data_IF_733152357941
#
_entry.id   IF_733152357941
#
_cell.length_a   1.000
_cell.length_b   1.000
_cell.length_c   1.000
_cell.angle_alpha   90.00
_cell.angle_beta   90.00
_cell.angle_gamma   90.00
#
_symmetry.space_group_name_H-M   'P 1'
#
loop_
_entity.id
_entity.type
_entity.pdbx_description
1 polymer ?
#
# COMPACT_ATOMS: atom_id res chain seq x y z
N UNK A 1 -64.19 -59.45 7.50
CA UNK A 1 -63.23 -59.16 6.86
C UNK A 1 -62.94 -57.58 6.27
N UNK A 2 -63.24 -56.88 7.03
CA UNK A 2 -62.68 -55.51 6.21
C UNK A 2 -61.63 -54.78 7.43
N UNK A 3 -61.33 -55.51 8.32
CA UNK A 3 -60.07 -54.85 9.18
C UNK A 3 -58.64 -54.67 8.84
N UNK A 4 -58.39 -55.28 7.94
CA UNK A 4 -57.13 -55.53 7.52
C UNK A 4 -56.75 -54.68 6.72
N UNK A 5 -57.49 -54.12 5.45
CA UNK A 5 -57.32 -53.13 4.25
C UNK A 5 -57.18 -52.00 4.83
N UNK A 6 -57.98 -51.58 5.83
CA UNK A 6 -57.75 -50.08 6.96
C UNK A 6 -56.12 -49.89 7.54
N UNK A 7 -55.60 -51.07 7.88
CA UNK A 7 -54.57 -50.83 8.45
C UNK A 7 -52.91 -51.12 7.91
N UNK A 8 -53.24 -51.58 6.51
CA UNK A 8 -52.05 -51.55 5.54
C UNK A 8 -52.22 -50.38 5.00
N UNK A 9 -53.52 -49.39 4.22
CA UNK A 9 -53.38 -48.35 3.85
C UNK A 9 -52.48 -47.24 4.67
N UNK A 10 -53.22 -47.58 5.94
CA UNK A 10 -52.66 -46.47 7.34
C UNK A 10 -50.73 -46.44 7.33
N UNK A 11 -50.24 -48.02 7.31
CA UNK A 11 -48.59 -48.04 7.46
C UNK A 11 -48.09 -47.33 6.15
N UNK A 12 -48.77 -47.60 4.80
CA UNK A 12 -48.21 -47.25 3.64
C UNK A 12 -48.07 -45.61 3.54
N UNK A 13 -49.53 -45.11 4.11
CA UNK A 13 -49.28 -43.52 3.99
C UNK A 13 -48.19 -42.91 5.00
N UNK A 14 -47.96 -43.97 6.09
CA UNK A 14 -47.24 -43.42 7.26
C UNK A 14 -45.86 -43.18 6.37
N UNK A 15 -45.54 -44.29 5.86
CA UNK A 15 -44.41 -44.55 5.26
C UNK A 15 -44.08 -43.70 3.90
N UNK A 16 -45.25 -43.44 3.16
CA UNK A 16 -44.42 -41.94 1.56
C UNK A 16 -45.02 -40.74 2.93
N UNK A 17 -44.93 -40.10 3.76
CA UNK A 17 -44.93 -39.32 5.02
C UNK A 17 -43.46 -39.32 5.26
N UNK A 18 -42.93 -40.80 5.85
CA UNK A 18 -41.78 -40.49 6.36
C UNK A 18 -40.59 -40.04 5.10
N UNK A 19 -40.62 -40.76 3.99
CA UNK A 19 -39.95 -40.75 3.11
C UNK A 19 -40.11 -39.68 2.34
N UNK A 20 -41.24 -38.97 1.77
CA UNK A 20 -41.38 -37.17 1.57
C UNK A 20 -40.92 -36.02 2.84
N UNK A 21 -40.96 -36.24 3.93
CA UNK A 21 -40.01 -35.34 5.01
C UNK A 21 -38.63 -35.77 5.36
N UNK A 22 -38.09 -36.62 4.55
CA UNK A 22 -36.80 -37.02 4.59
C UNK A 22 -36.39 -36.80 2.91
N UNK A 23 -37.15 -36.64 2.07
CA UNK A 23 -36.60 -36.34 0.89
C UNK A 23 -36.50 -34.38 0.58
N UNK A 24 -37.67 -34.34 1.50
CA UNK A 24 -37.62 -32.43 1.81
C UNK A 24 -36.23 -32.06 2.64
N UNK A 25 -36.07 -32.64 4.21
CA UNK A 25 -34.81 -32.53 4.51
C UNK A 25 -33.81 -32.27 4.12
N UNK A 26 -33.59 -33.51 2.73
CA UNK A 26 -32.34 -33.52 2.15
C UNK A 26 -32.52 -32.93 0.93
N UNK A 27 -33.18 -32.24 0.60
CA UNK A 27 -33.45 -31.57 -0.59
C UNK A 27 -32.98 -29.90 0.03
N UNK A 28 -33.61 -29.50 1.52
CA UNK A 28 -32.85 -28.52 1.91
C UNK A 28 -31.76 -28.29 2.44
N UNK A 29 -31.07 -29.35 2.88
CA UNK A 29 -29.84 -29.57 3.58
C UNK A 29 -28.90 -29.38 1.88
N UNK A 30 -29.18 -29.77 0.99
CA UNK A 30 -28.64 -29.89 -0.56
C UNK A 30 -28.52 -28.39 -0.85
N UNK A 31 -29.53 -27.65 -0.68
CA UNK A 31 -29.91 -26.40 -1.50
C UNK A 31 -29.21 -25.25 -0.52
N UNK A 32 -29.20 -25.79 0.86
CA UNK A 32 -28.29 -24.78 1.96
C UNK A 32 -26.58 -24.73 1.71
N UNK A 33 -26.74 -26.26 1.35
CA UNK A 33 -24.84 -26.16 1.10
C UNK A 33 -24.46 -25.48 0.26
N UNK A 34 -25.55 -25.70 -0.96
CA UNK A 34 -24.83 -25.11 -2.26
C UNK A 34 -24.77 -23.57 -2.56
N UNK A 35 -25.95 -22.89 -1.23
CA UNK A 35 -25.58 -21.56 -0.98
C UNK A 35 -24.82 -21.14 -0.33
N UNK A 36 -24.18 -22.27 0.48
CA UNK A 36 -22.95 -21.54 1.63
C UNK A 36 -21.91 -21.81 0.67
N UNK A 37 -21.92 -22.64 -0.46
CA UNK A 37 -20.50 -22.86 -0.61
C UNK A 37 -20.23 -21.73 -2.08
N UNK A 38 -21.21 -21.50 -2.50
CA UNK A 38 -21.36 -20.31 -3.64
C UNK A 38 -21.46 -18.74 -3.01
N UNK A 39 -22.23 -18.88 -1.73
CA UNK A 39 -22.18 -17.42 -1.21
C UNK A 39 -20.75 -16.87 -0.38
N UNK A 40 -20.87 -18.00 0.52
CA UNK A 40 -19.77 -17.86 2.13
C UNK A 40 -18.35 -17.90 1.25
N UNK A 41 -17.74 -18.64 0.36
CA UNK A 41 -16.89 -19.30 -0.36
C UNK A 41 -15.83 -19.94 0.43
N UNK A 42 -15.71 -20.98 1.09
CA UNK A 42 -14.68 -20.83 2.06
C UNK A 42 -13.25 -21.19 1.85
N UNK A 43 -13.15 -20.71 1.01
CA UNK A 43 -11.42 -21.34 0.30
C UNK A 43 -11.03 -20.19 0.17
N UNK A 44 -11.19 -19.04 0.69
CA UNK A 44 -9.82 -18.01 1.66
C UNK A 44 -9.51 -18.87 2.75
N UNK A 45 -7.75 -18.66 2.29
CA UNK A 45 -6.92 -19.46 3.26
C UNK A 45 -5.57 -18.41 3.34
N UNK A 46 -5.55 -17.73 4.25
CA UNK A 46 -4.00 -16.81 5.10
C UNK A 46 -3.75 -16.70 6.25
N UNK A 47 -3.03 -16.01 6.31
CA UNK A 47 -2.59 -15.48 7.47
C UNK A 47 -2.08 -13.87 7.54
N UNK A 48 -2.27 -13.54 8.98
CA UNK A 48 -1.30 -12.21 9.22
C UNK A 48 -0.10 -12.84 10.03
N UNK A 49 1.19 -12.54 8.89
CA UNK A 49 2.27 -13.12 9.81
C UNK A 49 3.26 -12.41 10.72
N UNK A 50 3.00 -10.90 10.54
CA UNK A 50 3.28 -10.00 11.51
C UNK A 50 2.69 -8.64 11.58
N UNK A 51 2.61 -8.22 12.74
CA UNK A 51 1.76 -6.77 13.21
C UNK A 51 2.36 -6.16 13.94
N UNK A 52 2.88 -4.50 13.67
CA UNK A 52 3.11 -3.56 14.40
C UNK A 52 2.68 -2.33 14.59
N UNK A 53 3.15 -1.44 15.35
CA UNK A 53 2.91 0.01 14.60
C UNK A 53 3.36 0.84 13.73
N UNK A 54 3.80 0.38 12.64
CA UNK A 54 4.21 0.83 11.32
C UNK A 54 3.86 -0.20 10.14
N UNK A 55 3.61 -1.22 10.37
CA UNK A 55 2.96 -2.10 9.57
C UNK A 55 2.29 -3.56 9.77
N UNK A 56 1.11 -4.17 8.93
CA UNK A 56 0.67 -5.20 9.30
C UNK A 56 0.80 -6.06 7.58
N UNK A 57 1.67 -7.47 7.76
CA UNK A 57 1.96 -8.01 6.70
C UNK A 57 1.04 -9.67 6.78
N UNK A 58 1.19 -10.30 5.59
CA UNK A 58 0.93 -11.31 5.41
C UNK A 58 0.57 -11.88 4.42
N UNK A 59 -0.46 -12.63 4.13
CA UNK A 59 -1.30 -13.49 2.63
C UNK A 59 -1.96 -13.76 2.81
N UNK A 60 -2.83 -13.74 1.31
CA UNK A 60 -4.19 -14.54 1.31
C UNK A 60 -4.10 -15.11 0.12
N UNK A 61 -4.95 -16.35 -0.30
CA UNK A 61 -5.06 -17.14 -1.44
C UNK A 61 -6.52 -17.59 -1.53
N UNK A 62 -6.96 -17.45 -2.56
CA UNK A 62 -8.34 -18.03 -2.86
C UNK A 62 -8.00 -19.27 -3.52
N UNK A 63 -8.49 -20.54 -2.74
CA UNK A 63 -7.71 -22.04 -3.49
C UNK A 63 -9.15 -21.99 -4.28
N UNK A 64 -10.12 -21.75 -4.77
CA UNK A 64 -10.61 -21.99 -5.72
C UNK A 64 -10.85 -21.51 -6.84
N UNK A 65 -9.53 -20.04 -7.12
CA UNK A 65 -9.25 -19.16 -8.43
C UNK A 65 -8.08 -18.67 -7.66
N UNK A 66 -6.85 -19.84 -7.55
CA UNK A 66 -5.33 -19.49 -6.85
C UNK A 66 -4.51 -18.62 -8.13
N UNK A 67 -5.33 -18.30 -9.16
CA UNK A 67 -4.97 -16.88 -10.29
C UNK A 67 -4.92 -15.67 -10.13
N UNK A 68 -6.15 -15.46 -9.09
CA UNK A 68 -6.62 -14.23 -8.96
C UNK A 68 -6.36 -13.27 -8.00
N UNK A 69 -5.77 -12.39 -7.83
CA UNK A 69 -5.83 -11.54 -6.59
C UNK A 69 -6.63 -11.49 -5.55
N UNK A 70 -6.55 -11.96 -4.83
CA UNK A 70 -7.51 -11.17 -3.42
C UNK A 70 -7.54 -10.11 -3.09
N UNK A 71 -8.67 -8.90 -2.80
CA UNK A 71 -8.64 -7.89 -1.81
C UNK A 71 -8.66 -8.24 -0.34
N UNK A 72 -7.70 -7.31 0.27
CA UNK A 72 -7.42 -7.44 1.30
C UNK A 72 -7.91 -6.19 2.23
N UNK A 73 -8.38 -6.47 3.39
CA UNK A 73 -9.02 -5.19 4.14
C UNK A 73 -8.41 -5.22 5.84
N UNK A 74 -7.82 -4.23 5.82
CA UNK A 74 -7.38 -3.90 6.92
C UNK A 74 -8.42 -3.51 8.16
N UNK A 75 -8.55 -3.52 9.51
CA UNK A 75 -9.47 -3.18 10.33
C UNK A 75 -8.61 -3.65 11.64
N UNK A 76 -8.09 -2.25 12.22
CA UNK A 76 -7.36 -2.09 13.60
C UNK A 76 -8.60 -1.50 14.56
N UNK A 77 -8.24 -1.99 15.83
CA UNK A 77 -9.86 -1.97 17.10
C UNK A 77 -10.71 -1.72 16.49
N UNK A 78 -11.44 -2.84 15.02
CA UNK A 78 -12.84 -2.33 14.86
C UNK A 78 -12.76 -1.69 13.56
N UNK A 79 -11.96 -0.38 13.45
CA UNK A 79 -11.94 0.33 12.00
C UNK A 79 -11.23 0.08 10.97
N UNK A 80 -12.09 0.07 9.87
CA UNK A 80 -10.91 0.64 8.55
C UNK A 80 -10.26 1.07 8.52
N UNK A 81 -9.21 0.26 7.85
CA UNK A 81 -7.90 1.17 7.62
C UNK A 81 -7.34 1.39 6.07
N UNK A 82 -7.57 0.49 5.52
CA UNK A 82 -7.10 0.32 3.90
C UNK A 82 -7.37 -1.02 3.35
N UNK A 83 -7.76 -0.85 2.28
CA UNK A 83 -8.03 -1.72 1.21
C UNK A 83 -7.29 -1.63 0.17
N UNK A 84 -6.64 -3.02 -0.71
CA UNK A 84 -5.83 -2.98 -1.82
C UNK A 84 -5.67 -4.43 -1.87
N UNK A 85 -5.15 -4.98 -3.37
CA UNK A 85 -5.13 -6.36 -3.61
C UNK A 85 -3.87 -7.14 -3.09
N UNK A 86 -4.11 -8.01 -3.09
CA UNK A 86 -2.79 -8.78 -2.04
C UNK A 86 -1.78 -9.69 -3.05
N UNK A 87 -1.26 -8.52 -3.83
CA UNK A 87 -0.56 -9.11 -4.81
C UNK A 87 1.00 -9.26 -4.87
N UNK A 88 1.55 -8.72 -3.82
CA UNK A 88 3.27 -8.62 -2.98
C UNK A 88 3.82 -10.48 -3.53
N UNK A 89 4.61 -10.03 -3.79
CA UNK A 89 5.75 -11.93 -4.11
C UNK A 89 5.83 -12.47 -2.72
N UNK A 90 5.46 -13.72 -2.50
CA UNK A 90 5.33 -14.57 -1.78
C UNK A 90 6.27 -16.14 -2.42
N UNK A 91 7.19 -16.03 -2.55
CA UNK A 91 8.01 -17.38 -2.85
C UNK A 91 8.00 -18.50 -2.05
N UNK A 92 8.00 -18.28 -1.01
CA UNK A 92 7.35 -19.77 0.21
C UNK A 92 6.08 -19.76 0.24
N UNK A 93 5.30 -19.58 0.04
CA UNK A 93 4.15 -19.92 -0.49
C UNK A 93 3.50 -20.92 -1.92
N UNK A 94 4.70 -20.83 -3.14
CA UNK A 94 4.48 -21.26 -4.05
C UNK A 94 5.62 -22.97 -3.87
N UNK A 95 6.62 -22.67 -2.78
CA UNK A 95 7.05 -23.83 -2.45
C UNK A 95 6.66 -24.83 -1.56
N UNK A 96 5.45 -24.39 -0.81
CA UNK A 96 4.33 -24.90 -0.19
C UNK A 96 3.47 -25.67 -1.28
N UNK A 97 3.81 -25.27 -2.75
CA UNK A 97 1.91 -26.18 -3.43
C UNK A 97 0.98 -25.45 -3.53
N UNK A 98 0.84 -24.10 -2.29
CA UNK A 98 -0.40 -23.61 -2.17
C UNK A 98 -1.00 -22.74 -3.31
N UNK A 99 -0.31 -22.34 -3.99
CA UNK A 99 -0.26 -21.31 -5.35
C UNK A 99 0.48 -21.71 -6.10
N UNK A 100 0.03 -21.09 -7.57
CA UNK A 100 0.23 -21.37 -8.81
C UNK A 100 1.58 -19.98 -9.08
N UNK A 101 1.62 -18.74 -8.40
CA UNK A 101 1.97 -18.01 -9.06
C UNK A 101 2.43 -16.83 -7.19
N UNK A 102 3.49 -16.12 -7.05
CA UNK A 102 4.02 -16.09 -5.93
C UNK A 102 3.11 -14.62 -5.60
N UNK A 103 1.81 -13.80 -6.18
CA UNK A 103 1.12 -12.73 -5.66
C UNK A 103 -0.08 -13.04 -5.02
N UNK A 104 0.51 -12.80 -3.82
CA UNK A 104 -0.45 -13.54 -2.52
C UNK A 104 -0.24 -12.90 -0.99
N UNK A 105 0.57 -11.90 -1.22
CA UNK A 105 1.06 -11.06 0.39
C UNK A 105 0.23 -10.03 0.01
N UNK A 106 -0.03 -9.54 1.25
CA UNK A 106 -0.60 -8.00 1.65
C UNK A 106 0.61 -7.69 2.55
N UNK A 107 0.92 -5.75 2.21
CA UNK A 107 1.23 -5.06 3.49
C UNK A 107 0.86 -3.75 3.61
N UNK A 108 0.04 -3.56 4.41
CA UNK A 108 -0.59 -2.64 5.55
C UNK A 108 0.74 -1.62 5.98
N UNK A 109 0.11 -0.05 6.06
CA UNK A 109 0.93 0.23 6.51
C UNK A 109 0.46 0.81 7.71
N UNK A 110 0.51 0.80 9.12
CA UNK A 110 -0.05 0.98 10.59
C UNK A 110 -0.40 2.49 10.64
N UNK A 111 -1.54 3.13 10.75
CA UNK A 111 -1.64 4.12 11.45
C UNK A 111 -1.47 4.67 12.59
N UNK A 112 -1.05 5.74 12.68
CA UNK A 112 -1.47 6.21 14.13
C UNK A 112 -2.68 5.52 15.23
N UNK A 113 -1.62 5.49 16.38
CA UNK A 113 -2.34 4.78 17.44
C UNK A 113 -1.49 5.04 18.79
N UNK A 114 -2.89 5.34 19.71
CA UNK A 114 -2.19 5.92 21.04
C UNK A 114 -1.32 4.41 21.67
N UNK A 115 -0.35 4.76 22.44
CA UNK A 115 0.24 4.19 23.76
C UNK A 115 -0.82 2.61 24.42
N UNK A 116 -0.72 1.56 24.06
CA UNK A 116 -1.44 0.63 24.29
C UNK A 116 -1.39 -0.47 23.17
N UNK A 117 -2.60 -1.88 23.92
CA UNK A 117 -2.30 -3.05 23.04
C UNK A 117 -3.57 -2.74 22.02
N UNK A 118 -3.37 -3.13 20.87
CA UNK A 118 -4.32 -3.16 19.73
C UNK A 118 -4.50 -4.15 19.11
N UNK A 119 -5.47 -4.26 18.17
CA UNK A 119 -5.98 -5.77 17.64
C UNK A 119 -6.06 -5.57 15.76
N UNK A 120 -5.39 -6.06 14.94
CA UNK A 120 -5.22 -6.22 13.70
C UNK A 120 -6.23 -7.43 13.37
N UNK A 121 -7.65 -6.75 12.11
CA UNK A 121 -7.69 -7.94 11.34
C UNK A 121 -7.58 -7.99 10.14
N UNK A 122 -7.84 -8.44 9.43
CA UNK A 122 -7.51 -8.52 7.48
C UNK A 122 -8.58 -9.32 7.43
N UNK A 123 -9.26 -8.80 6.43
CA UNK A 123 -11.00 -9.68 6.18
C UNK A 123 -10.63 -10.06 4.11
N UNK A 124 -10.74 -10.80 4.01
CA UNK A 124 -10.35 -11.40 2.40
C UNK A 124 -11.88 -10.74 1.77
N UNK A 125 -11.85 -10.11 0.92
CA UNK A 125 -13.31 -9.65 0.12
C UNK A 125 -13.66 -10.76 -1.06
N UNK A 126 -15.03 -11.40 -0.75
CA UNK A 126 -15.92 -12.04 -1.89
C UNK A 126 -16.59 -11.31 -2.76
N UNK A 127 -16.84 -11.23 -3.74
CA UNK A 127 -17.03 -10.45 -4.30
C UNK A 127 -18.13 -12.06 -5.43
N UNK A 128 -19.60 -12.03 -5.73
CA UNK A 128 -20.29 -12.96 -6.40
C UNK A 128 -21.87 -12.22 -6.70
N UNK A 129 -22.09 -13.21 -7.78
CA UNK A 129 -23.36 -12.84 -8.73
C UNK A 129 -23.03 -11.10 -9.27
N UNK A 130 -21.92 -10.89 -10.22
CA UNK A 130 -21.19 -9.98 -10.80
C UNK A 130 -21.23 -8.52 -10.04
N UNK A 131 -20.88 -8.78 -9.22
CA UNK A 131 -20.57 -7.95 -7.72
C UNK A 131 -21.54 -7.17 -7.08
N UNK A 132 -22.65 -7.57 -7.06
CA UNK A 132 -24.07 -7.43 -6.76
C UNK A 132 -23.93 -8.04 -4.82
N UNK A 133 -23.22 -8.77 -4.29
CA UNK A 133 -22.81 -9.59 -3.15
C UNK A 133 -21.34 -9.25 -3.09
N UNK A 134 -21.22 -8.45 -1.86
CA UNK A 134 -19.73 -8.19 -1.51
C UNK A 134 -19.51 -9.14 0.23
N UNK A 135 -18.58 -10.30 0.55
CA UNK A 135 -18.57 -10.74 1.46
C UNK A 135 -17.03 -10.77 2.43
N UNK A 136 -16.84 -10.70 3.40
CA UNK A 136 -15.85 -10.94 4.18
C UNK A 136 -15.35 -11.83 5.02
N UNK A 137 -14.34 -12.32 4.87
CA UNK A 137 -13.64 -13.66 5.13
C UNK A 137 -12.42 -13.10 6.16
N UNK A 138 -12.43 -13.34 7.47
CA UNK A 138 -11.66 -13.26 8.46
C UNK A 138 -10.22 -14.04 7.52
N UNK A 139 -9.27 -13.27 7.72
CA UNK A 139 -7.92 -14.06 7.06
C UNK A 139 -7.33 -14.70 8.58
N UNK A 140 -6.86 -15.89 8.82
CA UNK A 140 -6.57 -16.40 9.66
C UNK A 140 -7.58 -15.91 11.28
N UNK A 141 -6.56 -15.26 12.42
CA UNK A 141 -6.53 -14.86 13.41
C UNK A 141 -6.66 -13.48 13.60
N UNK A 142 -7.56 -12.80 14.78
CA UNK A 142 -6.76 -11.42 14.67
C UNK A 142 -5.47 -11.50 15.46
N UNK A 143 -4.80 -10.28 15.32
CA UNK A 143 -3.24 -10.55 15.52
C UNK A 143 -3.22 -9.20 16.85
N UNK A 144 -2.69 -9.58 17.85
CA UNK A 144 -2.78 -8.10 18.71
C UNK A 144 -0.94 -7.73 19.14
N UNK A 145 -0.98 -6.63 19.09
CA UNK A 145 0.28 -6.11 19.09
C UNK A 145 -0.03 -4.77 20.09
N UNK A 146 1.34 -4.65 20.54
CA UNK A 146 1.23 -3.46 21.93
C UNK A 146 2.01 -2.11 20.90
N UNK A 147 2.05 -1.35 20.90
CA UNK A 147 2.70 -0.33 20.49
C UNK A 147 3.17 0.77 21.92
N UNK A 148 4.24 1.26 22.21
CA UNK A 148 4.08 1.76 23.05
C UNK A 148 3.61 3.70 22.63
N UNK A 149 2.71 3.78 21.98
CA UNK A 149 2.21 5.03 20.89
C UNK A 149 3.16 5.27 20.14
N UNK A 150 2.51 5.85 18.99
CA UNK A 150 3.03 6.24 17.84
C UNK A 150 2.53 7.53 17.47
N UNK A 151 2.72 8.79 18.12
CA UNK A 151 2.23 10.04 17.10
C UNK A 151 1.56 9.89 16.16
N UNK A 152 0.25 10.42 15.87
CA UNK A 152 0.35 10.68 14.28
C UNK A 152 1.42 11.45 13.63
N UNK A 153 2.24 10.98 13.75
CA UNK A 153 3.85 11.19 12.57
C UNK A 153 3.14 11.01 11.76
N UNK A 154 3.22 11.91 10.58
CA UNK A 154 2.81 11.50 8.84
C UNK A 154 3.67 11.01 8.67
N UNK A 155 3.18 9.57 8.29
CA UNK A 155 3.53 8.27 7.51
C UNK A 155 4.21 9.10 5.84
N UNK A 156 4.90 10.02 5.80
CA UNK A 156 5.53 10.95 4.82
C UNK A 156 6.58 9.20 4.00
N UNK A 157 5.91 9.55 3.15
CA UNK A 157 6.82 8.30 1.90
C UNK A 157 7.43 9.49 0.74
N UNK A 158 8.77 9.69 0.18
CA UNK A 158 9.27 10.35 -0.50
C UNK A 158 10.68 10.15 -1.16
N UNK A 159 10.65 10.88 -2.46
CA UNK A 159 12.17 10.06 -2.46
C UNK A 159 12.81 11.54 -3.38
N UNK A 160 14.04 11.53 -3.80
CA UNK A 160 15.14 12.07 -4.53
C UNK A 160 15.19 12.24 -5.90
N UNK A 161 14.26 12.21 -6.56
CA UNK A 161 14.78 11.46 -8.23
C UNK A 161 16.25 12.07 -8.38
N UNK A 162 16.60 12.88 -8.36
CA UNK A 162 17.50 13.45 -8.93
C UNK A 162 18.18 14.84 -7.98
N UNK A 163 19.58 14.41 -7.70
CA UNK A 163 20.42 15.67 -7.58
C UNK A 163 21.36 16.30 -7.84
N UNK A 164 21.85 17.65 -8.48
CA UNK A 164 23.17 17.72 -9.35
C UNK A 164 23.13 19.52 -9.19
N UNK A 165 24.15 20.11 -10.04
CA UNK A 165 24.79 20.92 -10.11
C UNK A 165 23.15 22.41 -10.14
N UNK A 166 22.35 22.04 -10.93
CA UNK A 166 21.01 22.45 -11.31
C UNK A 166 20.46 22.54 -10.17
N UNK A 167 19.56 21.44 -10.17
CA UNK A 167 18.58 21.10 -9.32
C UNK A 167 18.68 20.04 -8.33
N UNK A 168 17.58 20.17 -7.46
CA UNK A 168 17.43 18.99 -7.06
C UNK A 168 15.53 18.82 -6.68
N UNK A 169 15.21 17.58 -7.12
CA UNK A 169 13.51 17.24 -7.85
C UNK A 169 13.63 16.34 -7.01
N UNK A 170 12.67 15.93 -6.45
CA UNK A 170 11.50 14.62 -6.08
C UNK A 170 9.99 14.70 -5.93
N UNK A 171 9.70 14.02 -4.79
CA UNK A 171 8.43 13.95 -4.70
C UNK A 171 8.09 13.19 -2.89
N UNK A 172 7.24 14.10 -2.49
CA UNK A 172 6.09 13.58 -1.00
C UNK A 172 5.30 13.57 -0.73
N UNK A 173 4.68 12.65 0.06
CA UNK A 173 3.04 12.38 0.21
C UNK A 173 3.08 12.18 1.83
N UNK A 174 2.41 12.63 2.63
CA UNK A 174 2.10 12.40 4.11
C UNK A 174 0.67 11.30 3.57
N UNK A 175 0.90 10.20 3.65
CA UNK A 175 -0.44 9.22 3.76
C UNK A 175 -1.21 9.70 5.06
N UNK A 176 -1.54 9.95 6.13
CA UNK A 176 -2.23 10.19 6.98
C UNK A 176 -2.76 11.82 6.40
N UNK A 177 -2.46 12.47 5.35
CA UNK A 177 -3.02 13.63 4.94
C UNK A 177 -3.04 13.42 3.44
N UNK A 178 -3.06 12.64 2.72
CA UNK A 178 -3.01 12.30 1.00
C UNK A 178 -3.07 13.46 0.31
N UNK A 179 -3.93 14.59 0.63
CA UNK A 179 -4.41 15.78 -0.14
C UNK A 179 -3.70 16.47 0.34
N UNK A 180 -2.49 17.16 0.78
CA UNK A 180 -1.79 17.69 2.07
C UNK A 180 -0.90 17.76 1.00
N UNK A 181 0.15 19.28 0.65
CA UNK A 181 1.32 18.97 0.33
C UNK A 181 2.59 19.50 1.56
N UNK A 182 3.17 18.66 1.56
CA UNK A 182 3.91 18.99 3.10
C UNK A 182 5.16 19.89 2.55
N UNK A 183 5.56 20.64 3.71
CA UNK A 183 6.77 21.66 3.62
C UNK A 183 8.11 20.85 3.51
N UNK A 184 8.81 20.90 2.84
CA UNK A 184 9.94 20.03 2.24
C UNK A 184 11.28 21.25 2.65
N UNK A 185 12.02 20.51 2.90
CA UNK A 185 13.27 22.04 3.10
C UNK A 185 14.56 20.94 2.46
N UNK A 186 15.52 21.76 1.55
CA UNK A 186 16.77 21.97 0.73
C UNK A 186 17.56 22.07 1.61
N UNK A 187 18.82 21.15 2.17
CA UNK A 187 20.29 21.16 2.55
C UNK A 187 21.09 20.86 1.72
N UNK A 188 21.93 21.79 1.39
CA UNK A 188 23.27 21.13 0.88
C UNK A 188 24.70 21.32 1.72
N UNK A 189 25.40 20.23 1.87
CA UNK A 189 26.25 20.19 2.96
C UNK A 189 25.89 20.47 4.07
N UNK A 190 25.11 20.59 4.76
CA UNK A 190 24.45 20.80 5.72
C UNK A 190 24.07 22.30 6.04
N UNK A 191 24.21 22.99 4.76
CA UNK A 191 23.87 24.07 5.00
C UNK A 191 22.20 24.65 4.30
N UNK A 192 21.03 25.15 5.13
CA UNK A 192 20.22 25.47 4.70
C UNK A 192 19.79 26.32 3.42
N UNK A 193 18.93 25.77 2.39
CA UNK A 193 19.12 26.52 0.92
C UNK A 193 17.34 27.38 1.00
N UNK A 194 16.66 26.51 0.90
CA UNK A 194 15.21 27.22 0.83
C UNK A 194 14.34 25.88 1.26
N UNK A 195 12.72 26.61 1.38
CA UNK A 195 12.04 25.84 1.87
C UNK A 195 10.75 26.00 1.08
N UNK A 196 10.20 24.78 0.69
CA UNK A 196 8.89 25.11 0.30
C UNK A 196 7.58 23.47 0.26
N UNK A 197 5.97 24.30 -0.28
CA UNK A 197 5.06 23.15 -0.33
C UNK A 197 5.67 21.96 -1.18
N UNK A 198 5.57 21.02 -1.21
CA UNK A 198 5.55 19.72 -2.36
C UNK A 198 4.11 19.82 -3.18
N UNK A 199 3.93 20.12 -4.32
CA UNK A 199 2.73 20.54 -5.03
C UNK A 199 2.71 20.74 -6.50
N UNK A 200 4.13 20.09 -6.50
CA UNK A 200 4.06 20.13 -8.13
C UNK A 200 3.93 18.70 -8.94
N UNK A 201 3.23 18.97 -10.06
CA UNK A 201 2.33 17.96 -10.63
C UNK A 201 3.50 16.50 -10.67
N UNK A 202 2.62 15.59 -10.39
CA UNK A 202 2.99 13.72 -10.35
C UNK A 202 2.71 12.82 -11.23
N UNK A 203 1.96 12.83 -12.42
CA UNK A 203 0.83 12.22 -12.61
C UNK A 203 1.74 10.68 -13.24
N UNK A 204 2.59 10.58 -12.81
CA UNK A 204 3.26 9.35 -12.70
C UNK A 204 3.19 8.63 -11.24
N UNK A 205 2.91 9.79 -10.12
CA UNK A 205 2.49 8.78 -9.02
C UNK A 205 0.54 8.70 -8.80
N UNK A 206 -0.06 8.86 -9.45
CA UNK A 206 -1.71 8.68 -9.81
C UNK A 206 -2.03 7.19 -10.54
N UNK A 207 -0.78 7.19 -11.99
CA UNK A 207 -0.78 5.77 -12.21
C UNK A 207 -0.28 4.72 -12.01
N UNK A 208 1.10 5.06 -11.03
CA UNK A 208 1.20 4.01 -10.15
C UNK A 208 0.21 3.66 -9.29
N UNK A 209 -0.77 3.95 -8.97
CA UNK A 209 -1.57 4.06 -7.70
C UNK A 209 -1.16 4.71 -6.42
N UNK A 210 -0.05 5.52 -6.67
CA UNK A 210 0.99 5.55 -5.02
C UNK A 210 0.22 6.84 -4.55
N UNK A 211 -0.33 7.95 -5.23
CA UNK A 211 -1.49 8.77 -4.61
C UNK A 211 -2.73 8.91 -5.10
N UNK A 212 -3.60 9.66 -4.55
CA UNK A 212 -4.66 10.24 -5.06
C UNK A 212 -4.80 11.18 -6.19
N UNK A 213 -4.11 12.21 -5.64
CA UNK A 213 -3.80 13.75 -6.70
C UNK A 213 -2.32 13.51 -7.59
N UNK A 214 -2.22 14.79 -8.17
CA UNK A 214 -0.81 14.54 -8.81
C UNK A 214 0.09 15.88 -8.00
N UNK A 215 -0.50 16.38 -7.17
CA UNK A 215 0.56 17.44 -6.14
C UNK A 215 1.26 17.22 -4.88
N UNK A 216 2.02 16.00 -5.64
CA UNK A 216 3.21 15.96 -4.90
C UNK A 216 4.43 15.62 -4.81
N UNK A 217 5.12 16.23 -5.95
CA UNK A 217 6.76 16.84 -6.31
C UNK A 217 7.11 17.92 -5.40
N UNK A 218 8.21 17.99 -4.97
CA UNK A 218 9.19 19.72 -5.10
C UNK A 218 10.35 19.75 -6.20
N UNK A 219 10.55 20.72 -6.61
CA UNK A 219 11.83 21.07 -7.26
C UNK A 219 12.35 22.30 -6.46
N UNK A 220 13.84 22.40 -6.16
CA UNK A 220 14.89 23.15 -5.99
C UNK A 220 15.69 23.85 -6.90
N UNK A 221 16.26 24.79 -6.97
CA UNK A 221 17.39 25.44 -8.40
C UNK A 221 18.72 25.19 -7.38
N UNK A 222 19.72 24.37 -7.43
CA UNK A 222 20.83 24.33 -6.66
C UNK A 222 21.40 25.58 -7.01
N UNK A 223 22.01 26.40 -5.73
CA UNK A 223 22.54 27.44 -5.58
C UNK A 223 24.00 27.55 -6.81
N UNK A 224 24.55 28.12 -6.84
CA UNK A 224 26.06 28.36 -7.43
C UNK A 224 27.00 27.75 -5.92
N UNK A 225 27.60 26.54 -6.23
CA UNK A 225 28.21 25.89 -5.82
C UNK A 225 29.70 25.63 -6.25
N UNK A 226 31.12 26.00 -5.29
CA UNK A 226 32.50 25.15 -5.69
C UNK A 226 32.66 24.29 -6.19
N UNK A 227 33.55 23.71 -7.34
CA UNK A 227 33.96 23.02 -7.81
C UNK A 227 34.30 21.39 -6.63
N UNK A 228 33.61 20.22 -6.95
CA UNK A 228 33.93 19.17 -6.28
C UNK A 228 32.52 18.26 -5.53
N UNK A 229 32.65 17.38 -4.88
CA UNK A 229 31.79 16.69 -4.49
C UNK A 229 30.76 17.26 -3.50
N UNK A 230 29.40 17.28 -3.59
CA UNK A 230 28.34 18.31 -2.81
C UNK A 230 27.26 17.48 -2.03
N UNK A 231 26.75 17.22 -0.94
CA UNK A 231 25.51 16.42 -0.33
C UNK A 231 24.25 17.02 -0.33
N UNK A 232 23.22 16.68 -0.72
CA UNK A 232 21.50 17.23 -0.57
C UNK A 232 20.81 16.48 0.15
N UNK A 233 20.40 16.99 1.30
CA UNK A 233 19.55 16.40 1.87
C UNK A 233 18.16 17.49 1.78
N UNK A 234 17.01 16.18 1.81
CA UNK A 234 15.42 16.78 1.93
C UNK A 234 15.11 16.52 3.07
N UNK A 235 14.18 17.34 3.52
CA UNK A 235 13.51 16.87 5.22
C UNK A 235 12.52 17.68 4.95
N UNK A 236 11.12 16.60 5.09
CA UNK A 236 10.49 17.19 5.56
C UNK A 236 9.83 18.23 6.92
N UNK A 237 9.05 19.17 6.94
CA UNK A 237 8.77 19.90 8.11
C UNK A 237 7.41 19.39 8.58
N UNK A 238 7.52 18.80 9.78
CA UNK A 238 6.24 18.28 10.39
C UNK A 238 5.82 19.01 11.63
N UNK A 239 4.39 19.25 12.68
CA UNK A 239 4.69 20.23 13.97
C UNK A 239 4.25 18.64 14.10
N UNK A 240 4.35 18.54 15.55
CA UNK A 240 3.84 17.62 16.29
C UNK A 240 3.77 18.08 17.46
N UNK A 241 3.06 17.14 18.46
CA UNK A 241 2.62 17.48 20.05
C UNK A 241 1.79 18.46 20.14
N UNK A 242 1.70 18.45 21.06
CA UNK A 242 0.48 19.42 21.74
C UNK A 242 0.94 21.02 22.03
N UNK A 243 2.41 21.24 21.64
CA UNK A 243 3.30 22.48 21.70
C UNK A 243 3.73 23.16 20.29
N UNK A 244 3.35 22.11 18.91
CA UNK A 244 3.44 22.40 17.71
C UNK A 244 5.01 22.65 17.72
N UNK A 245 5.59 21.75 18.12
CA UNK A 245 7.13 21.57 17.55
C UNK A 245 7.41 21.23 16.57
N UNK A 246 8.45 22.31 15.47
CA UNK A 246 8.73 21.82 14.03
C UNK A 246 9.73 20.88 13.91
N UNK A 247 9.33 19.40 13.73
CA UNK A 247 10.39 18.54 13.21
C UNK A 247 10.90 18.34 12.10
N UNK A 248 12.27 18.17 11.67
CA UNK A 248 12.85 17.86 10.30
C UNK A 248 12.90 16.21 10.47
N UNK A 249 12.15 15.66 9.23
CA UNK A 249 12.41 14.36 9.23
C UNK A 249 13.37 13.92 7.50
N UNK A 250 14.01 13.53 7.65
CA UNK A 250 14.55 13.07 5.71
C UNK A 250 13.79 12.09 5.77
N UNK A 251 13.44 12.52 3.91
CA UNK A 251 12.89 12.28 2.93
C UNK A 251 13.11 10.80 2.77
N UNK A 252 14.53 11.02 2.56
CA UNK A 252 15.66 9.53 2.23
C UNK A 252 16.74 9.32 2.62
N UNK A 253 17.81 8.99 1.85
CA UNK A 253 19.57 8.99 2.18
C UNK A 253 19.57 10.40 1.50
N UNK A 254 20.84 10.50 2.29
CA UNK A 254 21.14 11.88 1.71
C UNK A 254 21.97 11.41 -0.41
N UNK A 255 22.11 12.64 -1.16
CA UNK A 255 21.99 12.13 -2.40
C UNK A 255 23.66 13.03 -2.85
N UNK A 256 24.51 12.21 -3.35
CA UNK A 256 25.63 13.48 -3.78
C UNK A 256 25.80 13.20 -5.02
N UNK A 257 26.51 14.78 -5.47
CA UNK A 257 26.56 14.70 -7.12
C UNK A 257 27.87 15.75 -6.63
N UNK A 258 28.27 15.98 -8.40
CA UNK A 258 29.48 16.76 -8.61
C UNK A 258 29.14 17.89 -9.12
N UNK A 259 30.00 18.81 -8.73
CA UNK A 259 30.26 20.51 -9.27
C UNK A 259 31.31 20.55 -10.33
N UNK A 260 31.18 20.73 -11.62
CA UNK A 260 32.75 20.62 -12.40
C UNK A 260 32.24 22.03 -13.06
N UNK A 261 33.99 22.41 -12.81
CA UNK A 261 34.41 23.92 -13.43
C UNK A 261 34.02 23.84 -14.43
N UNK A 262 33.23 25.48 -14.55
CA UNK A 262 32.53 25.73 -16.49
C UNK A 262 33.69 26.08 -16.98
N UNK A 263 33.62 24.94 -17.90
CA UNK A 263 34.85 25.23 -19.35
C UNK A 263 34.88 26.62 -19.76
N UNK A 264 35.98 27.43 -19.61
CA UNK A 264 36.10 28.52 -20.43
C UNK A 264 36.51 28.56 -21.41
N UNK A 265 35.29 28.69 -22.06
CA UNK A 265 35.05 29.17 -23.38
C UNK A 265 36.15 30.17 -23.62
N UNK A 266 36.82 29.86 -25.00
CA UNK A 266 38.21 30.22 -25.11
C UNK A 266 38.11 31.54 -25.52
N UNK A 267 38.51 32.81 -25.14
CA UNK A 267 38.35 34.27 -25.79
C UNK A 267 38.59 34.50 -26.83
N UNK A 268 37.62 34.97 -27.55
CA UNK A 268 37.90 34.96 -29.09
C UNK A 268 39.08 36.55 -29.60
N UNK A 269 39.98 36.57 -28.49
CA UNK A 269 40.92 37.75 -28.74
C UNK A 269 42.43 37.00 -29.38
N UNK A 270 42.67 36.19 -29.91
CA UNK A 270 43.83 35.93 -30.15
C UNK A 270 44.14 35.61 -31.99
N UNK A 271 42.95 35.86 -32.83
CA UNK A 271 42.63 36.61 -34.33
C UNK A 271 42.48 37.47 -34.51
N UNK A 272 43.19 38.55 -33.90
CA UNK A 272 43.59 39.76 -33.89
C UNK A 272 44.85 40.36 -34.66
N UNK A 273 45.68 39.03 -34.39
CA UNK A 273 47.49 39.41 -33.65
C UNK A 273 48.49 38.64 -34.91
N UNK A 274 46.94 37.99 -36.32
CA UNK A 274 47.99 37.22 -37.03
C UNK A 274 48.08 38.32 -38.05
N UNK A 275 47.39 39.30 -38.15
CA UNK A 275 46.76 39.71 -39.44
C UNK A 275 47.98 41.30 -39.72
N UNK A 276 49.04 41.63 -38.57
CA UNK A 276 49.62 43.24 -38.78
C UNK A 276 50.99 42.39 -38.87
N UNK A 277 51.13 41.23 -39.00
CA UNK A 277 52.85 40.75 -39.56
C UNK A 277 52.90 39.99 -40.81
N UNK A 278 52.51 40.81 -41.60
CA UNK A 278 52.45 40.11 -43.17
C UNK A 278 52.30 41.56 -43.91
N UNK A 279 52.94 42.34 -44.08
CA UNK A 279 52.91 43.91 -44.05
C UNK A 279 54.59 43.88 -43.84
N UNK A 280 56.16 43.45 -44.07
CA UNK A 280 57.05 44.62 -44.66
C UNK A 280 57.95 43.21 -45.23
#
# INVERSE_FOLDING_TARGET
MAKRTGSLKLTRLTYYLIVKSITDVLLIAILGLGFYLTAFNPYFHGWVDDANSRWVRGWVINRAAPAVDVEAQLYIDGRFVESQPANQPRPDIVATQLAENEKHGFFFTTPALEAGEHEARVFAVHESGEGERRTLQLVGKPFHFVTEGNPAEPYFRGWVDEANAQYVRGWIIDSATPAANPEVQLYIDKRFIESRAANQPRPDLVAARVAGDEKHGFFFTTPALEEGEHEARVYVVHESGSEKNRILRLIEKPTRFIVKAAESKPSAEEESKTSENSSR
#
